data_IF_758120166565
#
_entry.id   IF_758120166565
#
_cell.length_a   1.000
_cell.length_b   1.000
_cell.length_c   1.000
_cell.angle_alpha   90.00
_cell.angle_beta   90.00
_cell.angle_gamma   90.00
#
_symmetry.space_group_name_H-M   'P 1'
#
loop_
_entity.id
_entity.type
_entity.pdbx_description
1 polymer ?
#
# COMPACT_ATOMS: atom_id res chain seq x y z
N UNK A 1 8.11 2.29 -11.32
CA UNK A 1 9.18 1.48 -10.72
C UNK A 1 9.31 0.24 -11.90
N UNK A 2 10.63 0.21 -12.53
CA UNK A 2 11.07 -0.24 -13.30
C UNK A 2 10.47 -1.91 -12.87
N UNK A 3 9.38 -3.02 -13.99
CA UNK A 3 9.16 -3.72 -13.71
C UNK A 3 10.40 -4.76 -13.70
N UNK A 4 11.18 -4.86 -12.46
CA UNK A 4 11.82 -6.54 -12.40
C UNK A 4 10.99 -7.78 -12.20
N UNK A 5 10.97 -8.08 -13.49
CA UNK A 5 10.50 -9.46 -13.90
C UNK A 5 10.76 -10.43 -12.91
N UNK A 6 10.25 -10.74 -11.70
CA UNK A 6 10.30 -11.86 -10.44
C UNK A 6 9.52 -13.09 -11.21
N UNK A 7 10.41 -14.00 -11.33
CA UNK A 7 9.70 -15.47 -12.19
C UNK A 7 8.45 -15.66 -9.89
N UNK A 8 7.83 -16.47 -10.99
CA UNK A 8 6.39 -16.73 -9.89
C UNK A 8 6.55 -18.51 -9.44
N UNK A 9 7.48 -19.43 -9.63
CA UNK A 9 7.59 -20.42 -9.03
C UNK A 9 8.57 -20.41 -7.66
N UNK A 10 7.39 -20.89 -6.39
CA UNK A 10 8.00 -21.10 -5.53
C UNK A 10 8.31 -22.52 -4.84
N UNK A 11 9.45 -22.70 -4.22
CA UNK A 11 9.77 -24.44 -4.44
C UNK A 11 10.06 -24.56 -2.99
N UNK A 12 9.28 -25.05 -2.34
CA UNK A 12 9.08 -25.28 -0.62
C UNK A 12 10.58 -26.05 -0.27
N UNK A 13 11.17 -25.59 0.93
CA UNK A 13 12.41 -25.91 1.65
C UNK A 13 12.11 -25.93 3.03
N UNK A 14 11.31 -26.67 3.67
CA UNK A 14 11.18 -26.55 5.24
C UNK A 14 12.48 -26.50 6.31
N UNK A 15 12.52 -25.36 6.96
CA UNK A 15 13.53 -25.60 7.83
C UNK A 15 12.74 -25.64 8.93
N UNK A 16 12.93 -26.00 9.87
CA UNK A 16 13.09 -26.37 11.40
C UNK A 16 13.35 -25.57 12.32
N UNK A 17 12.60 -24.68 13.09
CA UNK A 17 13.01 -23.95 14.22
C UNK A 17 12.67 -23.80 15.33
N UNK A 18 13.76 -24.69 16.29
CA UNK A 18 13.29 -24.94 17.61
C UNK A 18 13.59 -23.56 18.72
N UNK A 19 12.37 -23.43 19.60
CA UNK A 19 12.32 -22.79 20.83
C UNK A 19 13.73 -22.22 21.38
N UNK A 20 14.03 -21.24 21.97
CA UNK A 20 14.34 -21.09 22.83
C UNK A 20 13.59 -19.62 23.75
N UNK A 21 13.48 -19.61 24.90
CA UNK A 21 12.55 -18.86 25.80
C UNK A 21 13.33 -18.37 26.33
N UNK A 22 13.65 -16.63 26.40
CA UNK A 22 14.52 -16.11 27.73
C UNK A 22 13.32 -15.22 27.96
N UNK A 23 13.43 -14.87 29.54
CA UNK A 23 12.38 -13.79 30.38
C UNK A 23 13.00 -12.42 30.66
N UNK A 24 12.71 -11.48 30.62
CA UNK A 24 13.40 -10.10 31.43
C UNK A 24 12.64 -10.18 32.54
N UNK A 25 13.21 -9.62 33.41
CA UNK A 25 12.44 -9.37 34.54
C UNK A 25 11.30 -8.09 35.08
N UNK A 26 10.67 -7.88 36.08
CA UNK A 26 10.12 -6.79 36.05
C UNK A 26 10.48 -5.62 36.76
N UNK A 27 10.33 -4.38 36.93
CA UNK A 27 10.78 -3.59 37.82
C UNK A 27 9.26 -2.35 37.81
N UNK A 28 9.08 -2.40 38.86
CA UNK A 28 7.93 -1.04 38.77
C UNK A 28 8.13 0.09 38.88
N UNK A 29 7.64 1.17 38.07
CA UNK A 29 7.68 2.74 38.00
C UNK A 29 6.82 2.80 38.43
N UNK A 30 5.77 3.45 39.37
CA UNK A 30 4.86 4.24 39.26
C UNK A 30 4.78 5.53 39.11
N UNK A 31 3.99 6.07 38.02
CA UNK A 31 3.80 7.17 37.56
C UNK A 31 2.04 7.28 37.41
N UNK A 32 1.78 8.61 37.77
CA UNK A 32 0.40 8.88 37.82
C UNK A 32 0.21 9.37 36.61
N UNK A 33 -0.49 8.91 35.48
CA UNK A 33 -1.32 9.51 34.44
C UNK A 33 -2.49 9.43 35.10
N UNK A 34 -2.88 11.36 34.42
CA UNK A 34 -3.94 11.82 34.76
C UNK A 34 -4.61 11.55 33.50
N UNK A 35 -5.74 10.83 33.69
CA UNK A 35 -6.96 10.64 32.91
C UNK A 35 -7.59 11.83 32.05
N UNK A 36 -7.42 12.47 31.35
CA UNK A 36 -7.91 13.32 30.26
C UNK A 36 -8.94 12.72 29.76
N UNK A 37 -10.44 12.53 30.10
CA UNK A 37 -11.51 12.40 29.57
C UNK A 37 -11.74 13.20 28.03
N UNK A 38 -11.60 12.07 27.19
CA UNK A 38 -11.72 12.82 26.20
C UNK A 38 -13.66 12.81 25.89
N UNK A 39 -13.65 14.13 24.77
CA UNK A 39 -15.50 14.38 24.91
C UNK A 39 -16.26 13.08 24.09
N UNK A 40 -17.06 12.53 24.43
CA UNK A 40 -17.52 11.56 23.26
C UNK A 40 -18.29 12.57 22.12
N UNK A 41 -17.88 12.15 21.18
CA UNK A 41 -18.27 12.32 19.90
C UNK A 41 -19.78 12.28 19.50
N UNK A 42 -19.91 13.91 19.28
CA UNK A 42 -21.65 13.83 18.92
C UNK A 42 -22.26 13.52 17.35
N UNK A 43 -22.45 13.04 16.77
CA UNK A 43 -22.82 13.28 15.43
C UNK A 43 -23.32 14.63 15.36
N UNK A 44 -23.23 15.31 13.80
CA UNK A 44 -23.67 16.44 13.32
C UNK A 44 -25.08 16.15 13.49
N UNK A 45 -25.71 17.29 14.22
CA UNK A 45 -27.13 17.00 14.07
C UNK A 45 -27.75 17.17 12.55
N UNK A 46 -28.71 16.56 12.03
CA UNK A 46 -29.14 16.43 10.42
C UNK A 46 -30.11 18.00 10.83
N UNK A 47 -29.14 18.87 9.77
CA UNK A 47 -30.10 19.98 9.49
C UNK A 47 -31.34 19.89 8.91
N UNK A 48 -32.31 20.23 9.64
CA UNK A 48 -33.97 20.13 9.64
C UNK A 48 -33.96 21.23 8.34
N UNK A 49 -34.72 20.61 7.17
CA UNK A 49 -35.07 21.65 6.30
C UNK A 49 -34.10 20.70 4.65
N UNK A 50 -33.34 20.25 4.94
CA UNK A 50 -32.55 19.73 3.44
C UNK A 50 -33.40 19.29 2.28
N UNK A 51 -33.66 20.43 2.07
CA UNK A 51 -34.46 19.81 0.13
C UNK A 51 -33.83 18.63 -0.33
N UNK A 52 -34.49 17.82 -0.49
CA UNK A 52 -33.77 16.80 -1.24
C UNK A 52 -35.00 16.97 -2.49
N UNK A 53 -34.53 17.43 -3.93
CA UNK A 53 -35.41 17.18 -4.51
C UNK A 53 -34.73 15.44 -4.84
N UNK A 54 -35.84 14.34 -5.22
CA UNK A 54 -35.86 13.15 -5.30
C UNK A 54 -35.73 13.33 -7.14
N UNK A 55 -34.84 12.08 -7.63
CA UNK A 55 -33.90 12.35 -8.90
C UNK A 55 -35.60 11.44 -9.77
N UNK A 56 -36.36 12.02 -10.63
CA UNK A 56 -37.81 11.29 -10.83
C UNK A 56 -37.25 10.42 -11.80
N UNK A 57 -38.48 9.46 -11.55
CA UNK A 57 -38.05 7.55 -12.79
C UNK A 57 -37.43 8.10 -13.70
N UNK A 58 -37.95 9.06 -14.72
CA UNK A 58 -37.45 8.80 -15.95
C UNK A 58 -36.03 8.88 -16.02
N UNK A 59 -35.75 10.17 -15.43
CA UNK A 59 -34.28 10.54 -15.26
C UNK A 59 -33.41 9.49 -14.82
N UNK A 60 -34.13 8.58 -13.61
CA UNK A 60 -32.80 7.32 -13.12
C UNK A 60 -32.66 6.67 -13.99
N UNK A 61 -33.81 6.38 -15.23
CA UNK A 61 -33.80 5.35 -16.23
C UNK A 61 -32.24 5.98 -17.26
N UNK A 62 -32.84 7.33 -17.57
CA UNK A 62 -31.64 7.60 -18.26
C UNK A 62 -30.10 7.03 -18.11
N UNK A 63 -30.20 7.69 -16.63
CA UNK A 63 -28.54 7.24 -16.20
C UNK A 63 -28.21 6.30 -16.12
N UNK A 64 -29.20 5.19 -15.72
CA UNK A 64 -29.16 3.85 -15.94
C UNK A 64 -28.30 3.34 -17.00
N UNK A 65 -29.49 3.66 -18.28
CA UNK A 65 -28.85 3.37 -20.04
C UNK A 65 -27.54 3.74 -20.22
N UNK A 66 -26.79 5.11 -19.48
CA UNK A 66 -25.55 5.68 -19.49
C UNK A 66 -24.36 4.42 -18.74
N UNK A 67 -25.13 3.58 -17.99
CA UNK A 67 -23.57 3.26 -17.18
C UNK A 67 -22.45 2.75 -18.29
N UNK A 68 -22.97 1.90 -19.07
CA UNK A 68 -22.24 1.00 -20.48
C UNK A 68 -21.11 2.03 -20.49
N UNK A 69 -22.08 2.82 -21.11
CA UNK A 69 -20.98 4.00 -21.80
C UNK A 69 -20.57 5.15 -21.11
N UNK A 70 -20.40 5.51 -20.02
CA UNK A 70 -19.98 5.71 -18.97
C UNK A 70 -18.56 5.03 -18.39
N UNK A 71 -18.93 3.63 -18.31
CA UNK A 71 -17.94 2.75 -18.18
C UNK A 71 -16.47 2.37 -19.39
N UNK A 72 -17.38 3.02 -20.54
CA UNK A 72 -15.90 2.74 -21.68
C UNK A 72 -15.72 4.03 -22.12
N UNK A 73 -16.03 5.35 -21.59
CA UNK A 73 -15.48 6.34 -22.00
C UNK A 73 -15.43 7.65 -21.03
N UNK A 74 -15.85 7.43 -19.81
CA UNK A 74 -15.87 8.24 -18.53
C UNK A 74 -15.02 7.18 -17.40
N UNK A 75 -15.40 6.19 -16.86
CA UNK A 75 -14.09 5.68 -16.25
C UNK A 75 -12.96 5.01 -16.76
N UNK A 76 -12.81 4.82 -18.08
CA UNK A 76 -11.83 4.62 -18.70
C UNK A 76 -10.42 6.00 -18.17
N UNK A 77 -11.50 6.92 -18.22
CA UNK A 77 -10.94 8.33 -18.22
C UNK A 77 -10.49 8.83 -16.95
N UNK A 78 -10.64 7.88 -15.95
CA UNK A 78 -10.59 8.04 -14.59
C UNK A 78 -9.38 6.92 -14.15
N UNK A 79 -9.04 6.48 -15.21
CA UNK A 79 -7.64 6.36 -15.24
C UNK A 79 -7.15 5.69 -14.30
N UNK A 80 -7.09 4.44 -13.44
CA UNK A 80 -6.36 3.73 -12.87
C UNK A 80 -7.38 2.04 -12.63
N UNK A 81 -6.64 0.75 -13.65
CA UNK A 81 -7.12 0.24 -13.45
C UNK A 81 -6.19 -0.96 -12.48
N UNK A 82 -6.49 -1.06 -11.01
CA UNK A 82 -5.58 -1.70 -9.94
C UNK A 82 -5.97 -3.02 -9.52
N UNK A 83 -7.01 -3.73 -11.04
CA UNK A 83 -7.12 -5.21 -11.05
C UNK A 83 -7.73 -5.82 -9.93
N UNK A 84 -8.29 -5.34 -8.80
CA UNK A 84 -9.16 -5.89 -8.12
C UNK A 84 -10.66 -6.35 -8.02
N UNK A 85 -10.89 -6.46 -9.53
CA UNK A 85 -11.94 -7.34 -9.80
C UNK A 85 -13.21 -6.67 -9.21
N UNK A 86 -13.85 -5.39 -8.80
CA UNK A 86 -14.66 -5.75 -7.22
C UNK A 86 -14.67 -5.90 -7.00
N UNK A 87 -13.81 -6.91 -6.28
CA UNK A 87 -13.99 -7.94 -4.83
C UNK A 87 -13.53 -6.73 -3.68
N UNK A 88 -14.59 -6.90 -2.87
CA UNK A 88 -13.99 -5.99 -1.95
C UNK A 88 -12.59 -6.93 -0.88
N UNK A 89 -12.61 -7.95 -1.09
CA UNK A 89 -11.44 -8.44 0.02
C UNK A 89 -9.58 -8.16 -1.33
N UNK A 90 -9.85 -8.20 -2.42
CA UNK A 90 -9.14 -7.78 -3.36
C UNK A 90 -9.19 -5.85 -2.61
N UNK A 91 -9.91 -5.25 -3.01
CA UNK A 91 -9.97 -3.86 -2.86
C UNK A 91 -9.52 -3.60 -1.16
N UNK A 92 -9.40 -4.02 -0.26
CA UNK A 92 -9.14 -3.99 1.18
C UNK A 92 -8.10 -4.44 1.62
N UNK A 93 -7.43 -5.49 1.18
CA UNK A 93 -5.60 -5.92 0.40
C UNK A 93 -5.20 -4.95 -0.06
N UNK A 94 -5.52 -4.17 -1.12
CA UNK A 94 -4.80 -2.85 -1.99
C UNK A 94 -4.73 -1.88 -1.11
N UNK A 95 -5.38 -1.09 -0.75
CA UNK A 95 -6.05 -0.06 0.19
C UNK A 95 -5.43 -0.19 1.23
N UNK A 96 -4.98 -1.18 2.17
CA UNK A 96 -3.96 -1.53 3.19
C UNK A 96 -2.80 -1.54 2.78
N UNK A 97 -2.30 -1.97 1.55
CA UNK A 97 -0.71 -1.94 0.72
C UNK A 97 -0.84 -0.13 0.80
N UNK A 98 -1.08 0.15 0.54
CA UNK A 98 -1.26 1.52 0.01
C UNK A 98 -1.14 2.40 0.73
N UNK A 99 -1.83 2.50 1.69
CA UNK A 99 -1.94 3.29 2.68
C UNK A 99 -0.49 3.39 4.01
N UNK A 100 -0.09 1.86 4.06
CA UNK A 100 0.61 1.82 4.04
C UNK A 100 2.47 2.37 3.94
N UNK A 101 2.23 2.39 2.24
CA UNK A 101 3.21 2.39 1.43
C UNK A 101 3.48 4.27 1.18
N UNK A 102 2.17 4.91 1.17
CA UNK A 102 2.15 6.41 1.29
C UNK A 102 2.72 6.95 2.69
N UNK A 103 2.44 5.86 3.94
CA UNK A 103 2.82 6.45 5.39
C UNK A 103 4.27 6.28 5.53
N UNK A 104 5.00 5.30 4.28
CA UNK A 104 6.49 5.09 4.47
C UNK A 104 7.17 6.05 3.81
N UNK A 105 6.61 7.08 2.26
CA UNK A 105 6.99 7.92 1.61
C UNK A 105 6.66 9.14 1.98
N UNK A 106 5.45 9.41 3.36
CA UNK A 106 5.61 10.77 3.73
C UNK A 106 6.83 10.85 4.96
N UNK A 107 6.56 9.67 5.51
CA UNK A 107 7.44 10.03 6.42
C UNK A 107 9.02 10.40 6.40
N UNK A 108 9.39 9.27 5.45
CA UNK A 108 10.68 9.51 4.75
C UNK A 108 10.88 11.48 4.21
N UNK A 109 9.76 11.32 3.48
CA UNK A 109 10.00 13.01 2.74
C UNK A 109 9.67 13.62 3.94
N UNK A 110 9.03 13.98 5.13
CA UNK A 110 9.44 14.32 5.78
C UNK A 110 10.70 14.60 7.12
N UNK A 111 11.57 13.34 6.79
CA UNK A 111 12.94 13.54 7.35
C UNK A 111 13.79 14.00 6.34
N UNK A 112 13.49 14.13 5.17
CA UNK A 112 14.67 14.92 4.32
C UNK A 112 14.17 16.13 4.22
N UNK A 113 12.72 16.56 4.62
CA UNK A 113 12.74 18.28 4.76
C UNK A 113 13.47 18.55 5.84
N UNK A 114 13.33 17.99 7.49
CA UNK A 114 13.99 18.46 8.48
C UNK A 114 15.49 18.26 8.40
N UNK A 115 15.79 17.36 7.42
CA UNK A 115 17.43 16.92 7.09
C UNK A 115 18.17 18.16 6.56
N UNK A 116 17.17 18.50 5.46
CA UNK A 116 17.49 20.18 4.73
C UNK A 116 17.16 21.40 5.80
N UNK A 117 16.70 21.56 6.80
CA UNK A 117 15.95 22.49 7.44
C UNK A 117 15.07 23.21 7.17
N UNK A 118 14.34 22.58 6.54
CA UNK A 118 12.81 22.73 6.33
C UNK A 118 11.76 22.42 7.21
N UNK A 119 11.55 23.30 8.36
CA UNK A 119 10.34 22.00 9.61
C UNK A 119 8.96 22.05 9.23
N UNK A 120 8.87 22.93 8.60
CA UNK A 120 7.08 23.73 7.79
C UNK A 120 7.09 22.70 6.98
N UNK A 121 7.76 21.76 6.37
CA UNK A 121 7.67 20.70 4.72
C UNK A 121 7.65 19.94 5.76
N UNK A 122 8.67 19.66 7.19
CA UNK A 122 8.78 18.20 7.61
C UNK A 122 7.01 17.89 8.44
N UNK A 123 6.62 18.88 9.05
CA UNK A 123 5.24 18.79 9.78
C UNK A 123 4.37 18.61 8.92
N UNK A 124 4.43 19.17 7.25
CA UNK A 124 3.35 19.13 6.50
C UNK A 124 3.32 17.66 5.97
N UNK A 125 4.52 17.08 5.50
CA UNK A 125 4.58 15.70 5.55
C UNK A 125 4.12 14.53 6.56
N UNK A 126 4.60 15.17 7.88
CA UNK A 126 4.11 14.42 9.04
C UNK A 126 2.70 14.01 9.52
N UNK A 127 2.35 15.56 9.06
CA UNK A 127 0.66 15.96 9.69
C UNK A 127 -0.07 14.66 8.65
N UNK A 128 0.54 14.45 7.16
CA UNK A 128 -0.35 13.36 6.07
C UNK A 128 0.15 12.10 6.73
N UNK A 129 1.19 11.79 7.05
CA UNK A 129 1.76 10.41 7.05
C UNK A 129 1.04 10.00 8.39
N UNK A 130 0.54 10.59 9.58
CA UNK A 130 -0.76 10.23 10.34
C UNK A 130 -1.72 9.93 10.18
N UNK A 131 -2.31 10.93 8.66
CA UNK A 131 -3.51 10.45 8.22
C UNK A 131 -3.82 9.06 7.86
N UNK A 132 -2.51 8.96 6.88
CA UNK A 132 -1.96 7.64 6.16
C UNK A 132 -1.76 6.61 6.94
N UNK A 133 -1.34 6.77 8.00
CA UNK A 133 -1.48 5.65 9.78
C UNK A 133 -2.61 5.33 9.70
N UNK A 134 -3.77 6.15 10.27
CA UNK A 134 -5.05 5.75 10.82
C UNK A 134 -5.53 5.25 9.50
N UNK A 135 -5.57 5.89 8.14
CA UNK A 135 -6.39 5.07 7.12
C UNK A 135 -5.52 3.36 6.60
N UNK A 136 -4.52 3.06 6.99
CA UNK A 136 -3.53 2.04 7.57
C UNK A 136 -4.48 0.91 8.06
N UNK A 137 -4.41 1.70 9.87
CA UNK A 137 -5.19 1.05 10.64
C UNK A 137 -6.78 0.11 10.63
N UNK A 138 -7.12 1.43 9.75
CA UNK A 138 -8.73 0.66 9.49
C UNK A 138 -9.30 -0.41 8.82
N UNK A 139 -7.84 0.05 7.52
CA UNK A 139 -8.09 -0.83 6.61
C UNK A 139 -7.93 -2.55 6.86
N UNK A 140 -6.51 -2.69 7.22
CA UNK A 140 -6.13 -3.58 7.95
C UNK A 140 -6.82 -4.27 9.14
N UNK A 141 -7.90 -3.64 9.98
CA UNK A 141 -8.81 -3.97 10.93
C UNK A 141 -9.86 -4.41 9.72
N UNK A 142 -10.51 -4.05 9.11
CA UNK A 142 -11.36 -4.91 7.90
C UNK A 142 -10.59 -5.82 7.35
N UNK A 143 -9.80 -6.12 7.01
CA UNK A 143 -9.06 -7.23 6.33
C UNK A 143 -8.61 -8.22 7.38
N UNK A 144 -8.21 -8.06 8.45
CA UNK A 144 -8.53 -8.95 10.04
C UNK A 144 -9.86 -9.42 10.27
N UNK A 145 -11.19 -9.09 9.77
CA UNK A 145 -12.23 -9.46 9.71
C UNK A 145 -12.71 -10.66 8.71
N UNK A 146 -12.14 -9.87 7.96
CA UNK A 146 -12.54 -11.07 6.32
C UNK A 146 -11.87 -12.02 6.93
N UNK A 147 -9.98 -12.17 7.07
CA UNK A 147 -9.61 -13.66 7.49
C UNK A 147 -10.48 -14.09 9.18
N UNK A 148 -11.61 -13.87 9.38
CA UNK A 148 -11.55 -14.49 10.41
C UNK A 148 -13.46 -14.85 10.24
N UNK A 149 -14.04 -14.39 9.42
CA UNK A 149 -15.10 -15.15 8.30
C UNK A 149 -14.87 -16.23 7.57
N UNK A 150 -14.38 -15.79 6.26
CA UNK A 150 -13.91 -16.15 5.65
C UNK A 150 -12.01 -16.56 5.04
N UNK A 151 -10.99 -16.97 6.09
CA UNK A 151 -9.65 -16.91 6.14
C UNK A 151 -9.64 -17.69 4.40
N UNK A 152 -10.11 -18.68 3.80
CA UNK A 152 -9.50 -19.02 2.54
C UNK A 152 -9.73 -18.05 1.35
N UNK A 153 -10.72 -17.31 1.51
CA UNK A 153 -11.09 -16.42 0.46
C UNK A 153 -10.12 -15.22 0.46
N UNK A 154 -9.69 -15.11 1.95
CA UNK A 154 -8.95 -13.60 2.25
C UNK A 154 -7.64 -14.30 1.98
N UNK A 155 -6.94 -15.39 2.06
CA UNK A 155 -5.51 -15.40 1.65
C UNK A 155 -5.43 -15.91 0.40
N UNK A 156 -5.93 -16.41 -0.53
CA UNK A 156 -6.28 -16.75 -1.72
C UNK A 156 -6.68 -15.56 -2.95
N UNK A 157 -6.95 -14.34 -2.25
CA UNK A 157 -7.48 -13.14 -2.63
C UNK A 157 -6.03 -12.42 -2.24
N UNK A 158 -5.55 -12.23 -1.25
CA UNK A 158 -3.93 -11.77 -0.66
C UNK A 158 -3.15 -12.76 -1.98
N UNK A 159 -2.92 -13.54 -1.80
CA UNK A 159 -2.14 -14.07 -2.52
C UNK A 159 -2.05 -13.83 -4.76
N UNK A 160 -3.71 -13.27 -4.45
CA UNK A 160 -3.95 -12.85 -6.31
C UNK A 160 -3.49 -11.79 -6.38
N UNK A 161 -3.57 -10.42 -5.56
CA UNK A 161 -3.14 -9.26 -5.32
C UNK A 161 -1.65 -9.15 -5.41
N UNK A 162 -1.16 -10.50 -4.83
CA UNK A 162 0.59 -10.51 -4.98
C UNK A 162 0.94 -11.02 -6.34
N UNK A 163 0.34 -11.74 -6.93
CA UNK A 163 0.29 -12.22 -8.18
C UNK A 163 0.82 -11.25 -9.26
N UNK A 164 -0.50 -10.30 -9.56
CA UNK A 164 -0.94 -9.45 -9.83
C UNK A 164 -0.06 -8.08 -9.81
N UNK A 165 0.71 -8.27 -8.71
CA UNK A 165 1.90 -7.49 -8.15
C UNK A 165 0.77 -5.39 -7.80
N UNK A 166 1.09 -5.30 -6.53
CA UNK A 166 0.39 -4.07 -6.11
C UNK A 166 1.14 -2.88 -7.12
N UNK A 167 0.11 -2.53 -7.89
CA UNK A 167 0.48 -1.76 -9.25
C UNK A 167 0.21 -0.17 -7.97
N UNK A 168 1.15 0.66 -8.45
CA UNK A 168 0.73 2.09 -7.89
C UNK A 168 -0.60 2.57 -8.51
N UNK A 169 -0.66 3.69 -7.90
CA UNK A 169 -1.90 4.43 -8.48
C UNK A 169 -1.54 5.23 -9.76
N UNK A 170 -0.56 6.08 -9.63
CA UNK A 170 0.06 7.00 -10.74
C UNK A 170 0.98 6.33 -11.68
N UNK A 171 0.54 5.02 -11.52
CA UNK A 171 1.78 4.44 -12.76
C UNK A 171 1.21 4.95 -14.20
N UNK A 172 0.47 5.22 -15.13
CA UNK A 172 -0.01 5.65 -16.03
C UNK A 172 0.14 7.33 -16.32
N UNK A 173 1.11 7.73 -15.08
CA UNK A 173 1.35 9.41 -14.96
C UNK A 173 2.13 9.96 -16.16
N UNK A 174 1.81 10.68 -17.01
CA UNK A 174 2.10 11.28 -18.46
C UNK A 174 1.93 12.61 -18.17
N UNK A 175 3.18 13.78 -18.57
CA UNK A 175 3.38 15.06 -18.21
C UNK A 175 3.57 15.60 -19.64
N UNK A 176 2.82 14.89 -20.75
CA UNK A 176 2.68 15.28 -22.30
C UNK A 176 3.66 15.37 -22.88
N UNK A 177 5.09 14.48 -22.61
CA UNK A 177 6.55 14.49 -22.98
C UNK A 177 7.32 13.03 -22.58
N UNK A 178 7.20 12.41 -21.33
CA UNK A 178 7.61 11.75 -21.02
C UNK A 178 6.77 10.45 -20.93
N UNK A 179 7.32 9.61 -21.91
CA UNK A 179 6.13 8.00 -21.74
C UNK A 179 6.76 7.24 -20.69
N UNK A 180 7.62 7.31 -20.60
CA UNK A 180 7.92 6.53 -19.34
C UNK A 180 8.50 7.69 -17.49
N UNK A 181 7.63 8.45 -17.68
CA UNK A 181 7.62 9.20 -16.36
C UNK A 181 7.63 8.56 -15.33
N UNK A 182 6.48 7.85 -14.47
CA UNK A 182 6.74 6.88 -13.31
C UNK A 182 7.40 6.09 -13.28
N UNK A 183 8.37 5.54 -14.79
CA UNK A 183 9.45 5.10 -14.08
C UNK A 183 10.61 6.05 -13.36
N UNK A 184 10.77 7.01 -14.41
CA UNK A 184 11.94 7.72 -14.02
C UNK A 184 11.82 8.66 -12.47
N UNK A 185 10.09 8.94 -12.26
CA UNK A 185 9.78 9.32 -11.07
C UNK A 185 10.34 8.32 -9.87
N UNK A 186 10.12 6.63 -10.43
CA UNK A 186 10.05 6.07 -9.09
C UNK A 186 11.80 5.99 -9.02
N UNK A 187 12.29 5.64 -10.17
CA UNK A 187 14.22 5.49 -9.95
C UNK A 187 14.51 6.94 -8.52
N UNK A 188 14.28 8.05 -8.93
CA UNK A 188 14.26 8.88 -7.79
C UNK A 188 13.81 8.94 -6.32
N UNK A 189 13.00 8.25 -6.63
CA UNK A 189 12.29 7.93 -5.23
C UNK A 189 13.12 6.79 -4.30
N UNK A 190 13.28 5.88 -5.25
CA UNK A 190 14.24 4.56 -4.81
C UNK A 190 15.83 5.30 -4.12
N UNK A 191 16.06 5.67 -5.06
CA UNK A 191 17.52 6.32 -4.70
C UNK A 191 17.79 7.43 -4.06
N UNK A 192 16.73 8.09 -3.58
CA UNK A 192 16.46 8.85 -2.40
C UNK A 192 16.11 8.34 -1.26
N UNK A 193 15.86 6.96 -1.30
CA UNK A 193 15.23 6.07 -0.07
C UNK A 193 13.44 6.90 0.58
N UNK A 194 12.98 7.31 -0.58
CA UNK A 194 11.65 7.72 -0.29
C UNK A 194 10.85 7.03 0.20
N UNK A 195 10.76 5.67 -1.44
CA UNK A 195 10.03 4.52 -1.38
C UNK A 195 10.71 3.55 -2.59
N UNK A 196 10.90 2.48 -1.91
CA UNK A 196 12.02 1.68 -2.48
C UNK A 196 11.07 0.07 -2.63
N UNK A 197 12.02 -0.88 -3.57
CA UNK A 197 11.46 -2.35 -3.51
C UNK A 197 11.80 -2.96 -1.78
N UNK A 198 12.80 -2.31 -1.35
CA UNK A 198 12.90 -3.19 0.12
C UNK A 198 11.50 -2.48 1.23
N UNK A 199 11.20 -1.37 0.47
CA UNK A 199 10.02 -1.11 1.49
C UNK A 199 9.15 -2.16 1.02
N UNK A 200 8.62 -1.77 -0.27
CA UNK A 200 7.63 -2.94 -0.91
C UNK A 200 7.52 -4.30 -0.27
N UNK A 201 8.61 -5.12 0.14
CA UNK A 201 8.74 -6.09 0.85
C UNK A 201 8.84 -6.27 1.83
N UNK A 202 9.05 -5.24 3.19
CA UNK A 202 8.42 -4.51 4.56
C UNK A 202 6.75 -4.34 4.50
N UNK A 203 6.18 -3.79 3.56
CA UNK A 203 4.97 -4.11 3.68
C UNK A 203 4.33 -5.10 3.81
N UNK A 204 4.46 -6.15 2.80
CA UNK A 204 4.46 -7.25 2.91
C UNK A 204 4.80 -8.20 3.89
N UNK A 205 5.98 -7.88 4.62
CA UNK A 205 6.03 -8.76 5.06
C UNK A 205 5.16 -8.36 6.76
N UNK A 206 5.33 -6.92 6.78
CA UNK A 206 4.10 -6.30 8.05
C UNK A 206 2.97 -6.94 7.40
N UNK A 207 2.21 -6.63 6.58
CA UNK A 207 1.05 -7.28 6.74
C UNK A 207 0.58 -9.24 6.87
N UNK A 208 1.49 -9.87 6.20
CA UNK A 208 1.56 -11.21 6.47
C UNK A 208 1.55 -11.72 7.90
N UNK A 209 2.28 -10.71 9.13
CA UNK A 209 2.66 -10.73 9.96
C UNK A 209 1.36 -9.95 11.27
N UNK A 210 0.89 -8.81 10.32
CA UNK A 210 -0.92 -8.45 10.88
C UNK A 210 -1.30 -9.03 11.04
N UNK A 211 -2.12 -9.79 9.45
CA UNK A 211 -2.90 -10.65 9.87
C UNK A 211 -2.66 -12.26 9.98
N UNK A 212 -1.03 -12.47 10.79
CA UNK A 212 -1.03 -14.02 11.27
C UNK A 212 -1.42 -14.82 9.86
N UNK A 213 -0.96 -14.54 8.64
CA UNK A 213 -1.14 -15.56 7.69
C UNK A 213 -0.61 -16.81 7.58
N UNK A 214 0.91 -16.74 8.11
CA UNK A 214 1.50 -18.18 8.31
C UNK A 214 0.99 -19.16 9.12
N UNK A 215 -0.09 -18.76 10.17
CA UNK A 215 -1.10 -19.23 11.56
C UNK A 215 -2.23 -19.96 11.04
N UNK A 216 -2.42 -19.30 9.54
CA UNK A 216 -3.96 -20.16 9.32
C UNK A 216 -4.02 -21.66 9.07
N UNK A 217 -4.77 -21.84 9.65
CA UNK A 217 -5.12 -23.85 9.46
C UNK A 217 -6.74 -24.34 9.33
N UNK A 218 -6.79 -25.52 8.59
CA UNK A 218 -8.10 -25.86 8.01
C UNK A 218 -8.45 -25.24 6.67
N UNK A 219 -7.68 -24.72 6.32
CA UNK A 219 -7.91 -24.10 4.63
C UNK A 219 -7.43 -25.32 3.58
N UNK A 220 -8.56 -24.84 2.20
CA UNK A 220 -8.46 -25.79 1.63
C UNK A 220 -6.93 -25.85 0.68
N UNK A 221 -6.50 -26.78 -0.43
CA UNK A 221 -5.42 -27.10 -1.08
C UNK A 221 -5.06 -25.76 -1.31
N UNK A 222 -5.87 -24.89 -2.27
CA UNK A 222 -5.41 -24.02 -2.85
C UNK A 222 -5.49 -22.36 -1.93
N UNK A 223 -6.15 -22.69 -0.96
CA UNK A 223 -5.28 -21.49 0.47
C UNK A 223 -4.12 -21.84 0.92
N UNK A 224 -3.71 -23.22 1.00
CA UNK A 224 -2.51 -23.23 1.98
C UNK A 224 -1.77 -23.43 0.59
N UNK A 225 -1.32 -23.39 -0.95
CA UNK A 225 -0.71 -22.67 -1.76
C UNK A 225 -0.29 -21.23 -1.44
N UNK A 226 -1.56 -20.66 -1.18
CA UNK A 226 -1.62 -19.40 -1.40
C UNK A 226 -0.91 -18.67 -0.51
N UNK A 227 -1.27 -19.49 0.83
CA UNK A 227 -0.59 -19.03 2.27
C UNK A 227 1.03 -19.15 2.08
N UNK A 228 1.17 -20.48 1.24
CA UNK A 228 3.18 -20.38 1.34
C UNK A 228 3.80 -19.98 0.89
N UNK A 229 2.45 -19.55 -0.56
CA UNK A 229 3.46 -18.34 -1.42
C UNK A 229 3.29 -17.20 -1.15
N UNK A 230 2.24 -16.68 -0.87
CA UNK A 230 2.54 -15.25 0.10
C UNK A 230 3.55 -14.90 1.62
N UNK A 231 3.61 -15.90 2.29
CA UNK A 231 4.41 -16.12 3.07
C UNK A 231 6.29 -16.09 2.85
N UNK A 232 6.33 -16.42 1.46
CA UNK A 232 7.38 -16.91 0.92
C UNK A 232 8.33 -15.38 -0.06
N UNK A 233 7.37 -14.48 0.22
CA UNK A 233 7.61 -13.67 -1.21
C UNK A 233 8.28 -12.67 -0.44
N UNK A 234 8.26 -11.78 0.76
CA UNK A 234 9.34 -10.82 1.25
C UNK A 234 10.18 -11.24 1.22
N UNK A 235 11.18 -12.51 1.83
CA UNK A 235 12.39 -12.73 1.57
C UNK A 235 12.80 -13.11 -0.04
N UNK A 236 11.86 -13.40 -0.59
CA UNK A 236 12.02 -13.78 -2.09
C UNK A 236 12.25 -12.01 -2.98
N UNK A 237 12.09 -10.68 -2.38
CA UNK A 237 11.81 -9.64 -2.96
C UNK A 237 13.19 -9.12 -2.47
N UNK A 238 13.46 -9.01 -1.29
CA UNK A 238 14.52 -8.70 -0.91
C UNK A 238 16.20 -9.33 -1.46
N UNK A 239 15.90 -10.60 -1.76
CA UNK A 239 17.10 -11.29 -2.43
C UNK A 239 16.99 -10.79 -3.50
N UNK A 240 15.91 -10.38 -4.21
CA UNK A 240 15.64 -9.61 -5.76
C UNK A 240 16.52 -8.23 -5.84
N UNK A 241 16.03 -7.72 -4.89
CA UNK A 241 16.30 -6.20 -4.72
C UNK A 241 17.91 -6.43 -4.51
N UNK A 242 18.69 -7.28 -3.41
CA UNK A 242 19.84 -7.28 -3.70
C UNK A 242 20.51 -7.15 -4.59
N UNK A 243 20.66 -8.36 -5.68
CA UNK A 243 21.03 -8.83 -7.05
C UNK A 243 21.24 -7.31 -7.60
N UNK A 244 19.63 -6.66 -7.75
CA UNK A 244 19.46 -5.54 -8.45
C UNK A 244 19.67 -4.21 -8.19
N UNK A 245 20.13 -4.19 -6.65
CA UNK A 245 20.99 -2.96 -5.96
C UNK A 245 22.85 -2.97 -6.70
N UNK A 246 23.30 -4.24 -6.45
CA UNK A 246 25.10 -4.82 -7.03
C UNK A 246 25.08 -4.64 -8.72
N UNK A 247 23.63 -4.39 -9.53
CA UNK A 247 24.14 -3.95 -10.95
C UNK A 247 23.59 -2.77 -11.40
N UNK A 248 23.13 -1.86 -10.14
CA UNK A 248 23.00 -0.57 -10.21
C UNK A 248 24.25 -0.07 -9.88
N UNK A 249 25.11 -0.35 -8.86
CA UNK A 249 26.33 0.54 -8.28
C UNK A 249 27.52 0.31 -9.55
N UNK A 250 27.37 -0.53 -10.14
CA UNK A 250 28.46 -0.91 -11.70
C UNK A 250 27.78 -0.06 -12.53
N UNK A 251 26.85 0.57 -13.14
CA UNK A 251 26.23 1.15 -13.70
C UNK A 251 26.54 3.06 -13.67
N UNK A 252 26.83 3.48 -15.13
CA UNK A 252 26.89 4.98 -15.21
C UNK A 252 26.14 5.77 -14.07
N UNK A 253 26.02 6.72 -13.71
CA UNK A 253 24.71 7.46 -13.20
C UNK A 253 24.55 8.05 -14.59
N UNK A 254 22.95 8.13 -14.54
CA UNK A 254 22.23 8.11 -15.90
C UNK A 254 21.59 9.49 -15.08
N UNK A 255 21.06 10.84 -15.72
CA UNK A 255 20.46 11.80 -15.35
C UNK A 255 19.00 12.37 -16.40
N UNK A 256 18.09 12.55 -15.82
CA UNK A 256 16.99 12.78 -16.58
C UNK A 256 16.21 14.15 -16.33
N UNK A 257 16.06 14.58 -17.61
CA UNK A 257 14.97 15.85 -17.22
C UNK A 257 13.52 16.06 -17.09
N UNK A 258 13.48 16.27 -16.17
CA UNK A 258 11.67 16.22 -15.43
C UNK A 258 11.04 17.83 -16.05
N UNK A 259 9.89 17.78 -16.46
CA UNK A 259 9.29 19.30 -16.88
C UNK A 259 8.43 19.79 -15.49
N UNK A 260 8.50 18.94 -14.27
CA UNK A 260 8.12 19.60 -13.03
C UNK A 260 9.23 20.28 -12.35
N UNK A 261 10.63 20.24 -12.51
CA UNK A 261 11.23 20.99 -12.12
C UNK A 261 12.09 22.14 -13.41
N UNK A 262 11.22 22.62 -14.51
CA UNK A 262 11.74 23.13 -15.68
C UNK A 262 12.79 22.77 -16.21
N UNK A 263 12.49 21.53 -16.64
CA UNK A 263 13.63 20.73 -18.04
C UNK A 263 15.00 19.99 -17.15
N UNK A 264 15.23 20.63 -15.69
CA UNK A 264 16.63 20.49 -14.92
C UNK A 264 16.44 18.97 -14.74
N UNK A 265 17.95 18.51 -14.89
CA UNK A 265 18.86 17.18 -14.95
C UNK A 265 18.45 16.78 -13.37
N UNK A 266 17.99 15.49 -12.93
CA UNK A 266 17.96 14.95 -11.97
C UNK A 266 18.62 13.33 -12.29
N UNK A 267 19.75 12.78 -11.70
CA UNK A 267 19.81 11.60 -11.55
C UNK A 267 18.91 10.48 -11.13
N UNK A 268 18.94 9.45 -11.90
CA UNK A 268 18.07 8.42 -11.87
C UNK A 268 18.55 7.30 -11.48
#
# INVERSE_FOLDING_TARGET
>A
MAMIGFPTTCVSQKILCSSLQSKPSRSNISSSLSVHHKKPFRPAREVEGQVTHSMPPHKMEIFKSLENWAEKNLLTLLGMHVKTENSPFMGFIYTSFQERATFISHSNTARHARRHGDLKLAQICGTIAADDKRHEAAYTNVVDKLFELDPDAAVIAFADMMRKKIVMPAHLMFDGRDPALFNHFSAVAQRLGVYSATDYADVLEFLVGRWKVEGLAGLSEDGNKARDFVCCLAPRYRKLEERARGRRETREKRTVRFSWVFDREVQV
#
